data_IF_686481033520
#
_entry.id   IF_686481033520
#
_cell.length_a   1.000
_cell.length_b   1.000
_cell.length_c   1.000
_cell.angle_alpha   90.00
_cell.angle_beta   90.00
_cell.angle_gamma   90.00
#
_symmetry.space_group_name_H-M   'P 1'
#
loop_
_entity.id
_entity.type
_entity.pdbx_description
1 polymer ?
#
# COMPACT_ATOMS: atom_id res chain seq x y z
N UNK A 1 2.40 -10.20 14.52
CA UNK A 1 2.40 -10.30 13.10
C UNK A 1 1.43 -9.23 12.03
N UNK A 2 1.72 -7.91 11.59
CA UNK A 2 1.25 -7.05 11.23
C UNK A 2 0.52 -7.64 9.79
N UNK A 3 1.07 -8.66 9.27
CA UNK A 3 0.32 -9.46 8.54
C UNK A 3 -1.65 -9.83 8.72
N UNK A 4 -1.33 -10.69 9.67
CA UNK A 4 -2.73 -10.74 9.98
C UNK A 4 -4.02 -10.23 10.59
N UNK A 5 -3.48 -8.66 10.32
CA UNK A 5 -4.05 -6.78 10.57
C UNK A 5 -4.67 -6.44 8.96
N UNK A 6 -3.73 -6.98 7.70
CA UNK A 6 -3.75 -6.60 6.77
C UNK A 6 -5.32 -6.54 5.96
N UNK A 7 -6.36 -5.26 5.81
CA UNK A 7 -7.39 -5.38 5.07
C UNK A 7 -7.12 -5.12 3.63
N UNK A 8 -6.23 -4.25 3.51
CA UNK A 8 -6.15 -4.21 1.68
C UNK A 8 -4.54 -3.53 1.71
N UNK A 9 -4.40 -4.04 0.70
CA UNK A 9 -3.03 -3.76 0.13
C UNK A 9 -3.14 -3.11 -1.79
N UNK A 10 -2.92 -2.54 -2.06
CA UNK A 10 -2.86 -1.91 -3.54
C UNK A 10 -1.30 -0.89 -3.63
N UNK A 11 -1.24 -1.14 -4.97
CA UNK A 11 -0.44 -0.27 -6.08
C UNK A 11 -1.18 1.04 -6.34
N UNK A 12 -0.59 2.11 -5.89
CA UNK A 12 -0.84 3.55 -6.42
C UNK A 12 -0.41 3.82 -7.58
N UNK A 13 -1.12 4.42 -8.15
CA UNK A 13 -0.20 5.15 -9.52
C UNK A 13 0.68 6.21 -8.90
N UNK A 14 1.62 6.34 -9.48
CA UNK A 14 2.90 7.14 -8.81
C UNK A 14 2.98 8.78 -9.74
N UNK A 15 1.91 8.56 -10.91
CA UNK A 15 1.65 9.87 -11.43
C UNK A 15 3.40 9.78 -11.99
N UNK A 16 3.64 11.14 -12.98
CA UNK A 16 4.77 11.33 -13.67
C UNK A 16 6.34 10.99 -13.09
N UNK A 17 6.35 10.86 -11.86
CA UNK A 17 7.38 10.17 -10.96
C UNK A 17 7.49 8.56 -11.00
N UNK A 18 7.93 7.57 -11.54
CA UNK A 18 8.32 6.14 -11.57
C UNK A 18 8.87 5.60 -10.96
N UNK A 19 9.54 6.50 -10.17
CA UNK A 19 10.52 5.19 -9.64
C UNK A 19 10.27 5.22 -7.99
N UNK A 20 9.24 5.94 -7.66
CA UNK A 20 8.44 5.44 -6.96
C UNK A 20 7.08 5.12 -6.94
N UNK A 21 6.95 3.70 -7.08
CA UNK A 21 4.99 3.41 -6.31
C UNK A 21 4.63 3.30 -5.59
N UNK A 22 3.64 3.94 -4.76
CA UNK A 22 3.83 3.81 -3.88
C UNK A 22 2.73 2.36 -3.17
N UNK A 23 2.16 2.28 -2.07
CA UNK A 23 1.87 0.61 -1.92
C UNK A 23 1.11 1.28 -0.69
N UNK A 24 -0.28 1.51 -0.45
CA UNK A 24 -1.65 1.66 -0.06
C UNK A 24 -1.87 0.37 0.86
N UNK A 25 -1.60 0.77 1.93
CA UNK A 25 -1.87 -0.57 3.28
C UNK A 25 -2.81 0.15 4.47
N UNK A 26 -4.21 -0.72 4.07
CA UNK A 26 -5.27 -0.60 5.26
C UNK A 26 -5.06 -1.68 6.40
N UNK A 27 -4.64 -1.18 7.38
CA UNK A 27 -5.08 -2.09 8.87
C UNK A 27 -5.93 -1.55 9.82
N UNK A 28 -6.24 -3.20 10.65
CA UNK A 28 -7.18 -3.19 11.42
C UNK A 28 -6.13 -2.64 13.05
N UNK A 29 -6.60 -2.12 13.50
CA UNK A 29 -5.57 -1.92 14.97
C UNK A 29 -6.35 -2.42 16.20
#
# INVERSE_FOLDING_TARGET
RIAGKIIKSEMIDSGPRQDHTPILLEIDL
#
